data_IF_963157023306
#
_entry.id   IF_963157023306
#
_cell.length_a   1.000
_cell.length_b   1.000
_cell.length_c   1.000
_cell.angle_alpha   90.00
_cell.angle_beta   90.00
_cell.angle_gamma   90.00
#
_symmetry.space_group_name_H-M   'P 1'
#
loop_
_entity.id
_entity.type
_entity.pdbx_description
1 polymer ?
#
# COMPACT_ATOMS: atom_id res chain seq x y z
N UNK A 1 14.20 -19.18 -28.20
CA UNK A 1 14.39 -19.48 -27.23
C UNK A 1 12.63 -18.96 -26.51
N UNK A 2 12.01 -19.95 -26.44
CA UNK A 2 10.52 -19.95 -25.98
C UNK A 2 10.52 -20.00 -24.61
N UNK A 3 10.30 -19.11 -23.54
CA UNK A 3 9.95 -19.03 -22.19
C UNK A 3 8.99 -19.35 -22.18
N UNK A 4 8.99 -20.84 -20.86
CA UNK A 4 7.82 -21.28 -20.20
C UNK A 4 7.38 -19.99 -19.48
N UNK A 5 6.38 -19.58 -19.90
CA UNK A 5 5.58 -18.69 -18.44
C UNK A 5 4.98 -19.85 -17.61
N UNK A 6 5.80 -19.96 -16.20
CA UNK A 6 5.27 -20.93 -15.17
C UNK A 6 4.20 -20.55 -14.53
N UNK A 7 3.01 -20.80 -15.15
CA UNK A 7 1.86 -20.75 -14.02
C UNK A 7 1.84 -20.67 -12.49
N UNK A 8 1.51 -19.92 -11.87
CA UNK A 8 1.90 -20.30 -10.92
C UNK A 8 0.75 -20.96 -10.15
N UNK A 9 1.41 -21.87 -9.26
CA UNK A 9 1.01 -23.01 -8.93
C UNK A 9 0.38 -22.27 -7.76
N UNK A 10 -0.73 -22.25 -7.21
CA UNK A 10 -1.71 -21.61 -6.59
C UNK A 10 -2.29 -23.04 -5.56
N UNK A 11 -1.52 -23.31 -4.31
CA UNK A 11 -2.27 -23.84 -3.19
C UNK A 11 -3.24 -23.88 -3.14
N UNK A 12 -4.22 -24.67 -1.93
CA UNK A 12 -5.60 -24.56 -1.41
C UNK A 12 -5.71 -23.25 -1.22
N UNK A 13 -6.82 -22.71 -0.74
CA UNK A 13 -7.72 -21.31 -0.49
C UNK A 13 -6.79 -21.06 1.00
N UNK A 14 -6.78 -22.45 1.91
CA UNK A 14 -6.73 -22.14 2.91
C UNK A 14 -4.97 -22.20 3.09
N UNK A 15 -4.92 -22.84 2.41
CA UNK A 15 -2.80 -22.47 2.54
C UNK A 15 -2.53 -20.99 2.06
N UNK A 16 -2.88 -20.32 1.01
CA UNK A 16 -3.06 -19.04 0.32
C UNK A 16 -3.59 -18.34 1.90
N UNK A 17 -4.93 -18.32 2.07
CA UNK A 17 -5.02 -17.80 2.99
C UNK A 17 -4.11 -17.09 4.50
N UNK A 18 -3.49 -18.59 5.05
CA UNK A 18 -2.45 -18.98 5.47
C UNK A 18 -1.25 -18.15 5.70
N UNK A 19 -1.22 -17.85 4.72
CA UNK A 19 0.52 -16.97 4.13
C UNK A 19 0.15 -15.55 4.11
N UNK A 20 -0.85 -15.05 3.31
CA UNK A 20 -1.60 -13.78 3.63
C UNK A 20 -1.69 -13.32 5.02
N UNK A 21 -2.26 -14.00 5.69
CA UNK A 21 -2.40 -14.05 7.25
C UNK A 21 -0.53 -13.43 7.62
N UNK A 22 0.11 -14.28 6.80
CA UNK A 22 0.98 -14.81 7.98
C UNK A 22 2.41 -13.15 7.29
N UNK A 23 1.61 -12.80 5.98
CA UNK A 23 2.29 -11.51 5.38
C UNK A 23 1.96 -9.99 6.20
N UNK A 24 0.72 -10.18 6.33
CA UNK A 24 -0.06 -9.09 6.66
C UNK A 24 0.43 -8.89 7.96
N UNK A 25 0.70 -10.00 8.88
CA UNK A 25 1.44 -9.91 10.43
C UNK A 25 2.71 -9.83 10.48
N UNK A 26 3.17 -9.58 9.25
CA UNK A 26 4.85 -9.24 9.43
C UNK A 26 4.92 -8.05 9.27
N UNK A 27 4.04 -7.69 7.80
CA UNK A 27 4.02 -6.17 7.85
C UNK A 27 3.45 -5.15 8.46
N UNK A 28 2.58 -5.47 9.41
CA UNK A 28 1.97 -4.60 11.13
C UNK A 28 3.14 -5.00 11.75
N UNK A 29 4.08 -6.03 11.68
CA UNK A 29 4.70 -5.66 12.97
C UNK A 29 6.22 -4.63 12.45
N UNK A 30 6.51 -4.85 11.00
CA UNK A 30 7.46 -3.98 10.64
C UNK A 30 6.87 -2.41 10.45
N UNK A 31 5.71 -2.49 9.90
CA UNK A 31 5.04 -0.87 10.29
C UNK A 31 5.38 -0.50 11.32
N UNK A 32 4.45 -1.01 12.58
CA UNK A 32 4.79 -0.90 13.98
C UNK A 32 5.83 -0.32 14.37
N UNK A 33 7.18 -0.85 13.92
CA UNK A 33 8.40 -1.01 14.42
C UNK A 33 9.09 0.84 13.87
N UNK A 34 8.67 0.59 12.62
CA UNK A 34 9.13 1.73 11.91
C UNK A 34 8.10 3.26 12.10
N UNK A 35 6.95 3.04 12.52
CA UNK A 35 5.82 4.08 12.90
C UNK A 35 6.56 4.54 14.01
N UNK A 36 7.15 3.87 15.08
CA UNK A 36 7.05 3.70 16.62
C UNK A 36 8.53 4.80 16.18
N UNK A 37 9.84 4.65 15.80
CA UNK A 37 11.16 5.55 15.33
C UNK A 37 10.83 6.40 14.52
N UNK A 38 9.60 6.96 13.68
CA UNK A 38 9.20 8.19 13.14
C UNK A 38 8.50 9.00 13.94
N UNK A 39 7.36 8.54 14.44
CA UNK A 39 6.50 9.23 15.70
C UNK A 39 7.06 10.15 16.77
N UNK A 40 8.37 9.87 17.17
CA UNK A 40 8.69 10.39 18.49
C UNK A 40 10.10 11.42 18.30
N UNK A 41 10.12 11.36 16.76
CA UNK A 41 11.46 12.63 16.46
C UNK A 41 10.86 13.95 16.91
N UNK A 42 9.30 14.55 16.66
CA UNK A 42 8.97 16.16 17.01
C UNK A 42 9.35 16.99 15.93
N UNK A 43 9.84 16.46 14.91
CA UNK A 43 10.25 17.23 13.67
C UNK A 43 9.44 18.00 13.14
N UNK A 44 9.86 19.18 12.12
CA UNK A 44 8.48 19.70 11.69
C UNK A 44 7.80 19.52 10.49
N UNK A 45 8.23 18.41 9.68
CA UNK A 45 8.01 17.07 8.80
C UNK A 45 6.44 16.62 9.78
N UNK A 46 6.78 16.38 10.92
CA UNK A 46 5.57 15.36 11.46
C UNK A 46 4.31 16.32 11.68
N UNK A 47 4.69 17.65 11.21
CA UNK A 47 3.21 18.39 11.41
C UNK A 47 2.13 18.25 9.49
N UNK A 48 2.77 17.72 9.09
CA UNK A 48 2.14 17.42 7.32
C UNK A 48 1.78 16.12 7.31
N UNK A 49 2.67 15.16 8.06
CA UNK A 49 2.05 13.30 7.58
C UNK A 49 0.64 13.34 8.21
N UNK A 50 -0.99 13.05 8.12
CA UNK A 50 -1.66 12.95 8.33
C UNK A 50 -1.91 11.94 10.04
N UNK A 51 -0.87 10.80 9.90
CA UNK A 51 -0.14 10.26 10.94
C UNK A 51 -0.21 10.46 12.19
N UNK A 52 0.96 11.01 11.86
CA UNK A 52 1.31 12.35 13.13
C UNK A 52 0.63 13.39 13.72
N UNK A 53 -0.11 13.83 12.65
CA UNK A 53 -1.39 14.94 13.03
C UNK A 53 -2.02 14.15 14.20
N UNK A 54 -2.69 12.90 13.93
CA UNK A 54 -4.13 11.79 14.33
C UNK A 54 -3.25 11.71 15.93
N UNK A 55 -1.97 11.04 15.56
CA UNK A 55 -1.11 10.68 17.08
C UNK A 55 -0.88 12.42 18.11
N UNK A 56 -0.77 13.00 17.31
CA UNK A 56 -0.60 14.60 18.04
C UNK A 56 -1.71 15.04 18.79
N UNK A 57 -2.91 14.72 17.76
CA UNK A 57 -4.17 15.44 18.32
C UNK A 57 -4.75 14.31 19.86
N UNK A 58 -4.52 12.89 19.72
CA UNK A 58 -5.04 12.07 20.59
C UNK A 58 -3.85 12.07 21.66
N UNK A 59 -2.71 12.57 21.62
CA UNK A 59 -1.91 12.58 22.77
C UNK A 59 -1.88 13.90 23.37
N UNK A 60 -3.13 15.20 23.12
CA UNK A 60 -3.12 16.34 24.13
C UNK A 60 -4.84 15.97 24.66
N UNK A 61 -5.07 15.18 24.46
CA UNK A 61 -6.52 14.55 25.14
C UNK A 61 -6.32 14.47 26.70
N UNK A 62 -7.35 14.72 27.32
CA UNK A 62 -7.34 14.36 28.72
C UNK A 62 -6.67 12.89 29.06
N UNK A 63 -6.36 12.46 30.21
CA UNK A 63 -6.53 11.04 30.47
C UNK A 63 -7.87 10.36 30.59
N UNK A 64 -8.53 11.04 31.37
CA UNK A 64 -9.99 10.52 30.99
C UNK A 64 -10.66 10.00 29.94
N UNK A 65 -10.77 11.39 29.02
CA UNK A 65 -11.13 11.28 27.61
C UNK A 65 -10.49 9.96 26.70
N UNK A 66 -8.84 9.74 26.90
CA UNK A 66 -8.01 9.13 26.57
C UNK A 66 -9.00 7.37 26.45
N UNK A 67 -9.26 7.44 27.85
CA UNK A 67 -10.01 5.82 28.73
C UNK A 67 -10.87 5.62 27.67
N UNK A 68 -12.31 6.86 27.98
CA UNK A 68 -13.65 6.51 26.87
C UNK A 68 -13.41 6.30 25.69
N UNK A 69 -12.24 6.74 24.57
CA UNK A 69 -11.93 6.42 23.37
C UNK A 69 -11.54 5.12 22.99
N UNK A 70 -10.89 4.65 24.35
CA UNK A 70 -9.77 3.39 24.46
C UNK A 70 -11.24 2.42 24.45
N UNK A 71 -12.30 2.70 25.40
CA UNK A 71 -13.45 1.73 25.32
C UNK A 71 -14.07 1.76 24.04
N UNK A 72 -14.47 2.98 23.91
CA UNK A 72 -15.20 3.06 22.30
C UNK A 72 -14.55 2.31 21.19
N UNK A 73 -13.27 2.77 21.02
CA UNK A 73 -12.82 2.03 20.23
C UNK A 73 -12.42 0.56 20.06
N UNK A 74 -12.77 -0.42 21.22
CA UNK A 74 -12.51 -1.30 21.65
C UNK A 74 -13.83 -1.92 21.11
N UNK A 75 -15.26 -1.11 21.41
CA UNK A 75 -16.12 -1.75 20.61
C UNK A 75 -16.70 -1.48 19.36
N UNK A 76 -15.67 -0.41 18.36
CA UNK A 76 -15.68 -0.47 17.08
C UNK A 76 -15.27 -1.33 16.67
N UNK A 77 -13.96 -1.92 17.42
CA UNK A 77 -12.99 -2.60 16.73
C UNK A 77 -13.98 -4.42 16.70
N UNK A 78 -14.83 -4.07 17.76
CA UNK A 78 -15.44 -5.49 17.60
C UNK A 78 -16.78 -5.29 16.84
N UNK A 79 -17.39 -4.14 16.15
CA UNK A 79 -18.26 -4.47 15.43
C UNK A 79 -18.00 -4.85 14.08
N UNK A 80 -16.75 -3.82 14.33
CA UNK A 80 -15.91 -4.02 12.73
C UNK A 80 -15.22 -5.59 12.01
N UNK A 81 -15.00 -6.13 12.87
CA UNK A 81 -15.13 -7.27 12.52
C UNK A 81 -15.98 -8.69 12.36
N UNK A 82 -17.57 -7.89 12.64
CA UNK A 82 -18.69 -8.44 12.43
C UNK A 82 -18.60 -8.47 11.08
N UNK A 83 -18.51 -6.46 10.94
CA UNK A 83 -18.40 -6.57 9.06
C UNK A 83 -17.60 -6.96 8.47
N UNK A 84 -16.21 -7.51 8.70
CA UNK A 84 -15.31 -8.02 8.05
C UNK A 84 -15.73 -9.15 7.51
N UNK A 85 -16.11 -10.23 8.82
CA UNK A 85 -16.92 -11.33 8.78
C UNK A 85 -18.01 -11.33 7.48
N UNK A 86 -18.72 -10.76 7.91
CA UNK A 86 -19.87 -10.41 7.11
C UNK A 86 -19.39 -10.06 5.27
N UNK A 87 -18.56 -9.44 5.10
CA UNK A 87 -18.17 -8.61 3.95
C UNK A 87 -17.09 -9.72 3.07
N UNK A 88 -16.12 -11.18 3.68
CA UNK A 88 -15.68 -11.68 3.42
C UNK A 88 -16.76 -12.83 2.98
N UNK A 89 -18.03 -13.14 3.47
CA UNK A 89 -18.63 -14.30 3.24
C UNK A 89 -19.56 -13.83 1.89
N UNK A 90 -19.59 -12.23 1.34
CA UNK A 90 -20.61 -11.87 0.58
C UNK A 90 -19.37 -11.85 -0.94
N UNK A 91 -17.79 -11.53 -0.44
CA UNK A 91 -17.02 -11.80 -1.36
C UNK A 91 -16.50 -13.09 -2.17
N UNK A 92 -17.13 -14.31 -1.55
CA UNK A 92 -17.30 -15.90 -1.47
C UNK A 92 -18.54 -15.95 -2.69
N UNK A 93 -19.65 -15.23 -2.59
CA UNK A 93 -20.74 -15.23 -3.39
C UNK A 93 -20.66 -14.24 -4.34
N UNK A 94 -19.91 -13.50 -4.66
CA UNK A 94 -20.01 -12.62 -5.70
C UNK A 94 -19.17 -13.30 -7.13
N UNK A 95 -19.82 -13.64 -7.85
CA UNK A 95 -19.62 -13.58 -9.33
C UNK A 95 -18.83 -13.05 -9.86
N UNK A 96 -17.42 -13.86 -10.32
CA UNK A 96 -16.10 -13.14 -9.95
C UNK A 96 -15.88 -11.83 -11.48
N UNK A 97 -14.87 -11.19 -10.89
CA UNK A 97 -14.77 -10.18 -11.91
C UNK A 97 -14.11 -10.32 -13.17
N UNK A 98 -14.92 -9.69 -14.28
CA UNK A 98 -14.37 -10.05 -15.71
C UNK A 98 -13.02 -9.95 -15.83
N UNK A 99 -12.10 -10.68 -16.35
CA UNK A 99 -10.67 -10.11 -16.36
C UNK A 99 -10.48 -9.89 -17.92
N UNK A 100 -10.35 -8.22 -18.40
CA UNK A 100 -9.76 -7.94 -19.29
C UNK A 100 -8.88 -8.20 -19.80
N UNK A 101 -8.12 -9.55 -20.52
CA UNK A 101 -6.53 -9.79 -21.25
C UNK A 101 -6.40 -8.52 -21.81
N UNK A 102 -5.32 -7.87 -20.94
CA UNK A 102 -4.46 -6.71 -22.10
C UNK A 102 -3.03 -6.86 -22.62
N UNK A 103 -3.74 -8.40 -22.81
CA UNK A 103 -2.25 -9.15 -23.69
C UNK A 103 -3.09 -9.02 -25.04
N UNK A 104 -4.38 -8.41 -25.23
CA UNK A 104 -5.06 -8.54 -26.72
C UNK A 104 -4.85 -7.44 -27.22
N UNK A 105 -4.25 -6.14 -26.83
CA UNK A 105 -3.67 -5.14 -28.23
C UNK A 105 -2.56 -5.75 -28.74
N UNK A 106 -3.31 -5.79 -30.11
CA UNK A 106 -2.37 -5.48 -31.38
C UNK A 106 -1.19 -4.78 -30.61
N UNK A 107 0.41 -5.61 -31.29
CA UNK A 107 1.34 -5.06 -31.00
C UNK A 107 1.37 -4.23 -32.67
N UNK A 108 0.88 -3.01 -33.09
CA UNK A 108 1.30 -2.15 -33.69
C UNK A 108 1.70 -1.04 -33.13
N UNK A 109 2.42 -0.95 -32.23
CA UNK A 109 3.42 0.06 -31.86
C UNK A 109 4.73 -0.31 -32.24
N UNK A 110 4.74 -0.29 -33.43
CA UNK A 110 6.10 -0.58 -33.88
C UNK A 110 7.01 0.41 -33.64
N UNK A 111 8.33 -0.50 -33.56
CA UNK A 111 9.07 0.46 -32.85
C UNK A 111 10.26 1.24 -33.27
N UNK A 112 9.03 1.76 -34.32
CA UNK A 112 9.66 2.64 -35.38
C UNK A 112 9.00 4.42 -35.30
N UNK A 113 8.32 4.22 -34.90
CA UNK A 113 7.68 5.72 -33.71
C UNK A 113 8.15 6.30 -32.76
N UNK A 114 9.29 5.65 -31.90
CA UNK A 114 10.57 6.12 -31.14
C UNK A 114 11.52 6.33 -31.69
N UNK A 115 11.48 7.24 -33.06
CA UNK A 115 12.78 8.12 -33.89
C UNK A 115 13.15 8.71 -32.31
N UNK A 116 13.98 8.22 -32.35
CA UNK A 116 15.09 9.23 -31.75
C UNK A 116 15.43 10.52 -32.08
N UNK A 117 14.41 10.87 -31.60
CA UNK A 117 14.27 12.88 -32.32
C UNK A 117 15.10 13.20 -30.64
N UNK A 118 16.66 13.11 -30.83
CA UNK A 118 16.82 14.36 -30.28
C UNK A 118 15.97 15.12 -28.55
N UNK A 119 16.80 14.47 -28.00
CA UNK A 119 16.28 15.29 -27.16
C UNK A 119 17.28 16.58 -26.58
N UNK A 120 16.46 17.80 -26.99
CA UNK A 120 17.79 19.16 -26.60
C UNK A 120 18.80 18.62 -25.67
N UNK A 121 19.98 18.07 -25.95
CA UNK A 121 21.22 18.32 -25.37
C UNK A 121 21.07 19.30 -24.96
N UNK A 122 20.92 19.60 -23.02
CA UNK A 122 21.36 20.72 -22.24
C UNK A 122 23.00 21.43 -22.85
N UNK A 123 23.27 22.45 -23.53
CA UNK A 123 24.30 22.86 -23.76
C UNK A 123 24.74 23.64 -22.37
N UNK A 124 25.41 23.74 -21.64
CA UNK A 124 26.13 24.02 -20.85
C UNK A 124 26.94 24.97 -21.22
N UNK A 125 27.02 26.63 -21.23
CA UNK A 125 27.81 27.50 -22.01
C UNK A 125 28.84 27.75 -20.88
N UNK A 126 30.13 27.35 -20.89
CA UNK A 126 31.36 28.17 -20.83
C UNK A 126 31.66 28.42 -19.37
N UNK A 127 32.68 27.69 -18.61
CA UNK A 127 33.07 28.31 -17.57
C UNK A 127 34.91 28.02 -17.87
N UNK A 128 35.02 29.03 -18.87
CA UNK A 128 36.69 28.88 -19.35
C UNK A 128 36.96 29.88 -18.42
N UNK A 129 37.64 29.49 -17.36
CA UNK A 129 38.58 30.56 -16.54
C UNK A 129 39.90 30.69 -17.57
N UNK A 130 40.79 31.55 -17.37
CA UNK A 130 41.93 32.21 -17.30
C UNK A 130 43.10 32.05 -18.66
#
# INVERSE_FOLDING_TARGET
MSGDREDPDVGSVAEEAVKLLGALTDWAKDTAQDVDRHLATGAEECTYCPICRTVHTVRQLSPEVRAQLATAATSLLQAASGLIATAAQDQASRPGVERIDLDGGDDDWSADDWSAGEWPEDTDPEEEGE
#
